data_IF_073525307789
#
_entry.id   IF_073525307789
#
_cell.length_a   1.000
_cell.length_b   1.000
_cell.length_c   1.000
_cell.angle_alpha   90.00
_cell.angle_beta   90.00
_cell.angle_gamma   90.00
#
_symmetry.space_group_name_H-M   'P 1'
#
loop_
_entity.id
_entity.type
_entity.pdbx_description
1 polymer ?
#
# COMPACT_ATOMS: atom_id res chain seq x y z
N UNK A 1 23.26 9.59 -33.78
CA UNK A 1 24.32 9.71 -32.96
C UNK A 1 23.06 10.13 -31.76
N UNK A 2 23.38 8.97 -30.34
CA UNK A 2 22.41 8.68 -29.63
C UNK A 2 22.73 9.82 -28.30
N UNK A 3 22.46 10.50 -27.75
CA UNK A 3 22.02 9.13 -26.37
C UNK A 3 20.32 9.69 -25.48
N UNK A 4 19.97 8.28 -25.15
CA UNK A 4 20.03 7.42 -24.44
C UNK A 4 19.00 8.74 -23.04
N UNK A 5 18.11 9.17 -23.07
CA UNK A 5 17.32 9.37 -21.96
C UNK A 5 17.09 8.07 -20.51
N UNK A 6 17.85 7.99 -19.42
CA UNK A 6 17.83 7.29 -18.50
C UNK A 6 16.38 6.87 -18.41
N UNK A 7 16.06 5.51 -18.36
CA UNK A 7 14.72 5.35 -17.41
C UNK A 7 15.27 5.34 -15.81
N UNK A 8 14.99 6.56 -15.58
CA UNK A 8 15.36 6.41 -13.85
C UNK A 8 13.62 6.04 -13.19
N UNK A 9 13.93 4.60 -12.83
CA UNK A 9 12.65 3.53 -12.63
C UNK A 9 12.54 4.90 -11.05
N UNK A 10 11.92 5.41 -10.92
CA UNK A 10 11.73 6.36 -9.52
C UNK A 10 11.49 4.90 -8.15
N UNK A 11 12.76 4.77 -7.81
CA UNK A 11 12.29 3.77 -6.39
C UNK A 11 11.33 4.63 -5.69
N UNK A 12 9.99 3.47 -4.82
CA UNK A 12 9.63 4.07 -3.74
C UNK A 12 10.19 4.50 -2.59
N UNK A 13 9.96 5.74 -2.63
CA UNK A 13 10.64 6.57 -1.58
C UNK A 13 9.87 5.59 -0.62
N UNK A 14 11.04 4.85 0.56
CA UNK A 14 10.13 4.40 1.54
C UNK A 14 9.83 5.53 2.82
N UNK A 15 8.43 5.71 2.95
CA UNK A 15 7.88 6.85 3.61
C UNK A 15 7.51 5.92 5.21
N UNK A 16 7.92 6.66 6.07
CA UNK A 16 7.99 6.31 7.15
C UNK A 16 6.40 6.53 7.52
N UNK A 17 5.31 6.21 8.37
CA UNK A 17 4.33 6.63 7.91
C UNK A 17 3.72 5.80 9.39
N UNK A 18 2.69 6.83 10.32
CA UNK A 18 2.38 6.45 11.47
C UNK A 18 0.89 5.68 11.47
N UNK A 19 0.37 4.41 11.46
CA UNK A 19 -0.80 4.34 11.05
C UNK A 19 -1.35 3.94 12.25
N UNK A 20 -2.75 4.85 12.82
CA UNK A 20 -3.39 4.74 13.88
C UNK A 20 -4.51 3.63 13.91
N UNK A 21 -4.32 2.80 14.39
CA UNK A 21 -5.81 1.82 14.79
C UNK A 21 -6.12 1.81 16.38
N UNK A 22 -6.68 2.81 16.71
CA UNK A 22 -7.70 3.38 18.31
C UNK A 22 -5.85 4.33 18.69
N UNK A 23 -6.15 4.76 20.14
CA UNK A 23 -5.05 6.18 20.32
C UNK A 23 -4.01 5.28 20.80
N UNK A 24 -3.25 4.69 20.07
CA UNK A 24 -1.81 4.41 20.16
C UNK A 24 -1.33 4.40 18.50
N UNK A 25 -0.93 5.63 18.36
CA UNK A 25 0.12 5.49 16.43
C UNK A 25 1.36 4.21 16.96
N UNK A 26 1.14 3.94 15.76
CA UNK A 26 2.31 2.89 15.48
C UNK A 26 3.23 3.45 14.34
N UNK A 27 4.25 3.33 14.09
CA UNK A 27 5.54 3.72 13.05
C UNK A 27 5.11 2.25 12.44
N UNK A 28 4.83 2.40 11.19
CA UNK A 28 4.85 1.41 9.62
C UNK A 28 5.82 1.93 8.46
N UNK A 29 6.87 0.77 8.09
CA UNK A 29 6.97 0.99 6.82
C UNK A 29 5.71 0.92 5.60
N UNK A 30 5.82 1.89 4.88
CA UNK A 30 4.67 1.94 3.93
C UNK A 30 5.42 2.11 2.55
N UNK A 31 4.78 2.20 1.82
CA UNK A 31 5.60 2.09 -0.04
C UNK A 31 4.44 2.80 -0.64
N UNK A 32 4.49 3.86 -1.70
CA UNK A 32 3.44 3.97 -2.59
C UNK A 32 4.06 3.44 -3.62
N UNK A 33 3.19 2.50 -4.53
CA UNK A 33 3.64 1.63 -5.36
C UNK A 33 2.41 1.83 -6.25
N UNK A 34 2.92 1.61 -7.59
CA UNK A 34 2.10 1.93 -8.60
C UNK A 34 0.73 1.20 -8.82
N UNK A 35 -0.52 0.89 -9.58
CA UNK A 35 -1.37 -0.06 -9.33
C UNK A 35 -1.12 -1.34 -9.85
N UNK A 36 -0.18 -1.56 -10.95
CA UNK A 36 0.10 -2.61 -11.44
C UNK A 36 1.01 -3.42 -10.24
N UNK A 37 1.77 -3.19 -9.19
CA UNK A 37 2.97 -3.58 -8.31
C UNK A 37 2.58 -5.12 -8.51
N UNK A 38 1.21 -5.31 -7.38
CA UNK A 38 1.22 -6.90 -6.98
C UNK A 38 0.72 -7.32 -8.14
N UNK A 39 0.40 -7.32 -9.55
CA UNK A 39 0.27 -8.04 -10.99
C UNK A 39 1.64 -8.05 -10.91
N UNK A 40 2.77 -7.18 -11.25
CA UNK A 40 3.95 -7.33 -11.97
C UNK A 40 4.97 -8.17 -10.87
N UNK A 41 4.90 -8.56 -9.92
CA UNK A 41 5.38 -9.21 -8.72
C UNK A 41 4.71 -10.55 -8.64
N UNK A 42 3.54 -10.52 -9.61
CA UNK A 42 2.72 -12.08 -9.60
C UNK A 42 2.10 -12.59 -8.26
N UNK A 43 2.20 -11.66 -7.07
CA UNK A 43 1.67 -11.96 -5.43
C UNK A 43 0.29 -11.49 -5.65
N UNK A 44 -0.02 -13.05 -5.13
CA UNK A 44 -1.38 -13.43 -4.26
C UNK A 44 -1.93 -13.01 -3.36
N UNK A 45 -3.02 -12.08 -2.60
CA UNK A 45 -3.43 -12.03 -1.78
C UNK A 45 -4.24 -13.42 -0.88
N UNK A 46 -3.34 -13.20 0.18
CA UNK A 46 -4.07 -14.45 1.11
C UNK A 46 -6.02 -14.24 1.44
N UNK A 47 -5.88 -13.15 1.79
CA UNK A 47 -7.53 -12.78 2.21
C UNK A 47 -7.37 -11.21 1.19
N UNK A 48 -9.33 -10.87 0.44
CA UNK A 48 -9.76 -9.79 -0.28
C UNK A 48 -9.00 -9.89 -1.78
N UNK A 49 -8.63 -8.53 -1.94
CA UNK A 49 -8.10 -8.54 -3.05
C UNK A 49 -7.37 -7.20 -3.21
N UNK A 50 -6.37 -7.06 -4.26
CA UNK A 50 -5.13 -6.39 -4.42
C UNK A 50 -5.70 -4.94 -4.95
N UNK A 51 -4.97 -4.29 -5.64
CA UNK A 51 -5.55 -3.16 -6.34
C UNK A 51 -6.24 -2.97 -7.86
N UNK A 52 -7.52 -2.81 -7.98
CA UNK A 52 -7.76 -3.10 -9.59
C UNK A 52 -7.50 -1.91 -10.65
N UNK A 53 -7.75 -2.42 -11.62
CA UNK A 53 -6.80 -1.88 -12.97
C UNK A 53 -7.77 -0.19 -12.57
N UNK A 54 -8.86 -0.08 -11.91
CA UNK A 54 -9.79 1.17 -11.95
C UNK A 54 -8.87 2.19 -10.77
N UNK A 55 -8.38 1.44 -10.37
CA UNK A 55 -7.75 2.38 -9.24
C UNK A 55 -6.15 2.45 -9.84
N UNK A 56 -6.00 2.50 -10.57
CA UNK A 56 -4.57 2.84 -11.28
C UNK A 56 -4.03 4.39 -11.52
N UNK A 57 -3.70 4.84 -10.81
CA UNK A 57 -2.87 6.35 -11.23
C UNK A 57 -3.73 7.25 -10.31
N UNK A 58 -3.38 8.49 -10.47
CA UNK A 58 -3.13 9.87 -9.34
C UNK A 58 -4.62 10.51 -10.18
N UNK A 59 -5.57 9.72 -10.09
CA UNK A 59 -7.39 9.86 -10.36
C UNK A 59 -7.11 10.58 -9.29
N UNK A 60 -7.57 12.15 -8.97
CA UNK A 60 -8.40 13.07 -8.37
C UNK A 60 -9.24 12.54 -7.80
N UNK A 61 -9.45 12.11 -6.49
CA UNK A 61 -10.26 11.30 -5.46
C UNK A 61 -10.19 9.50 -5.88
N UNK A 62 -9.28 9.58 -6.25
CA UNK A 62 -8.64 7.36 -5.86
C UNK A 62 -9.37 7.65 -4.22
N UNK A 63 -9.68 6.56 -4.77
CA UNK A 63 -9.81 5.63 -3.03
C UNK A 63 -8.74 5.79 -2.20
N UNK A 64 -7.74 6.04 -0.98
CA UNK A 64 -7.21 5.61 -0.90
C UNK A 64 -7.40 4.10 0.07
N UNK A 65 -6.88 3.09 -0.72
CA UNK A 65 -6.70 1.72 -0.69
C UNK A 65 -5.55 1.22 -0.14
N UNK A 66 -5.37 0.12 1.17
CA UNK A 66 -4.02 -0.23 1.08
C UNK A 66 -4.01 -2.02 0.86
N UNK A 67 -2.78 -2.30 0.71
CA UNK A 67 -2.35 -3.45 0.98
C UNK A 67 -1.72 -3.81 2.42
N UNK A 68 -1.76 -4.13 3.52
CA UNK A 68 -1.17 -4.90 4.31
C UNK A 68 -0.67 -5.79 4.63
N UNK A 69 0.69 -6.37 4.73
CA UNK A 69 1.26 -7.96 4.88
C UNK A 69 1.12 -8.79 6.27
N UNK A 70 0.82 -9.87 6.49
CA UNK A 70 0.41 -10.83 6.66
C UNK A 70 0.99 -10.56 8.42
N UNK A 71 2.26 -10.09 8.66
CA UNK A 71 2.72 -9.86 10.31
C UNK A 71 2.42 -8.61 10.64
N UNK A 72 2.07 -7.54 9.90
CA UNK A 72 1.31 -7.01 10.92
C UNK A 72 -0.52 -6.89 10.28
N UNK A 73 -1.40 -7.27 9.81
CA UNK A 73 -2.66 -8.04 9.99
C UNK A 73 -2.68 -8.56 11.11
N UNK A 74 -1.98 -9.74 11.57
CA UNK A 74 -1.71 -10.68 12.26
C UNK A 74 -1.60 -9.92 14.06
N UNK A 75 -0.78 -8.89 13.76
CA UNK A 75 -0.43 -8.04 14.99
C UNK A 75 -1.29 -6.85 15.14
N UNK A 76 -1.93 -6.41 14.74
CA UNK A 76 -3.35 -5.44 14.70
C UNK A 76 -4.70 -5.69 14.36
N UNK A 77 -4.73 -6.76 13.99
CA UNK A 77 -6.35 -7.47 13.74
C UNK A 77 -6.50 -8.95 14.20
N UNK A 78 -5.56 -9.49 14.68
CA UNK A 78 -5.49 -10.78 15.44
C UNK A 78 -5.32 -11.71 14.00
N UNK A 79 -5.56 -11.84 12.60
CA UNK A 79 -5.61 -12.53 11.72
C UNK A 79 -7.58 -12.50 11.47
N UNK A 80 -8.29 -11.16 11.66
CA UNK A 80 -9.81 -11.23 11.47
C UNK A 80 -9.71 -10.90 10.02
N UNK A 81 -10.52 -11.72 9.19
CA UNK A 81 -11.08 -11.02 7.88
C UNK A 81 -11.77 -9.90 7.75
N UNK A 82 -12.75 -9.98 9.31
CA UNK A 82 -13.45 -8.63 9.28
C UNK A 82 -12.34 -7.51 9.37
N UNK A 83 -11.62 -7.46 8.66
CA UNK A 83 -11.02 -6.12 9.09
C UNK A 83 -10.28 -5.39 7.37
N UNK A 84 -10.62 -6.14 6.48
CA UNK A 84 -11.60 -5.47 5.17
C UNK A 84 -12.18 -5.19 5.02
N UNK A 85 -11.86 -3.94 4.38
CA UNK A 85 -13.49 -2.52 4.38
C UNK A 85 -13.18 -1.79 5.62
N UNK A 86 -12.31 -1.88 6.88
CA UNK A 86 -12.17 -0.96 7.88
C UNK A 86 -11.87 0.45 7.30
N UNK A 87 -11.92 1.52 7.86
CA UNK A 87 -11.20 2.81 7.89
C UNK A 87 -9.32 2.72 8.23
N UNK A 88 -8.67 2.98 8.09
CA UNK A 88 -7.31 3.02 9.00
C UNK A 88 -6.81 4.79 8.62
N UNK A 89 -6.71 5.14 9.41
CA UNK A 89 -5.60 6.53 9.34
C UNK A 89 -4.67 6.19 9.45
N UNK A 90 -3.86 6.84 8.04
CA UNK A 90 -2.21 7.28 8.49
C UNK A 90 -1.75 8.32 8.12
N UNK A 91 -0.97 8.81 9.10
CA UNK A 91 -0.12 9.63 8.95
C UNK A 91 1.38 9.95 8.60
N UNK A 92 1.78 10.45 7.33
CA UNK A 92 3.25 10.51 7.15
C UNK A 92 4.00 11.66 8.08
N UNK A 93 4.94 11.17 9.07
CA UNK A 93 5.53 11.38 10.16
C UNK A 93 6.32 12.08 9.80
#
# INVERSE_FOLDING_TARGET
>A
MFPTYLTTWIFPTSTHSSLGLDDRPERIWGELVSGNYFAVLGVKPQVGRVFSPDEYGDKLGGYPVVVIGDALWRRLFHADPGAIGRTLRINPV
#
